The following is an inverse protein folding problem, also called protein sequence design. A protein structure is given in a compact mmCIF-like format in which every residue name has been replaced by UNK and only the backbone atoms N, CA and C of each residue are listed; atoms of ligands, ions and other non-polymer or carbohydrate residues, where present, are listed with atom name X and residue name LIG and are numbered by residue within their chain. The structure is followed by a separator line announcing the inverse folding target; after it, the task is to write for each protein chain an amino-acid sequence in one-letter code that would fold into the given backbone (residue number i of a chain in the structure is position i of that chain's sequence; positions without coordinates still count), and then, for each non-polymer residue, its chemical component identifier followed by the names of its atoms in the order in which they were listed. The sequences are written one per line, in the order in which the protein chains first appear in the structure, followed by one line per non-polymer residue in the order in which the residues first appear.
data_IF_934675045425
#
_entry.id   IF_934675045425
#
_cell.length_a   1.000
_cell.length_b   1.000
_cell.length_c   1.000
_cell.angle_alpha   90.00
_cell.angle_beta   90.00
_cell.angle_gamma   90.00
#
_symmetry.space_group_name_H-M   'P 1'
#
loop_
_entity.id
_entity.type
_entity.pdbx_description
1 polymer ?
#
# COMPACT_ATOMS: atom_id res chain seq x y z
N UNK A 1 -55.55 -12.93 -19.76
CA UNK A 1 -55.16 -12.82 -18.17
C UNK A 1 -53.89 -13.77 -17.73
N UNK A 2 -53.12 -13.66 -17.44
CA UNK A 2 -52.49 -12.69 -17.04
C UNK A 2 -50.73 -12.85 -17.04
N UNK A 3 -49.72 -11.88 -17.34
CA UNK A 3 -48.23 -12.45 -17.44
C UNK A 3 -47.85 -11.90 -15.80
N UNK A 4 -47.26 -12.46 -15.39
CA UNK A 4 -46.11 -11.67 -14.48
C UNK A 4 -45.10 -11.39 -14.32
N UNK A 5 -44.67 -10.95 -14.96
CA UNK A 5 -43.26 -10.52 -15.23
C UNK A 5 -42.83 -10.98 -13.71
N UNK A 6 -41.77 -12.20 -13.49
CA UNK A 6 -40.74 -11.56 -12.15
C UNK A 6 -39.81 -10.52 -12.97
N UNK A 7 -39.41 -9.40 -12.63
CA UNK A 7 -38.62 -8.38 -12.63
C UNK A 7 -37.72 -8.90 -11.63
N UNK A 8 -36.06 -9.54 -12.28
CA UNK A 8 -35.47 -9.85 -12.01
C UNK A 8 -34.60 -8.42 -11.17
N UNK A 9 -34.95 -7.55 -9.76
CA UNK A 9 -34.46 -6.82 -9.34
C UNK A 9 -32.88 -6.89 -8.95
N UNK A 10 -32.04 -7.05 -9.67
CA UNK A 10 -30.35 -7.19 -9.47
C UNK A 10 -30.46 -5.90 -8.78
N UNK A 11 -30.53 -5.63 -7.47
CA UNK A 11 -30.17 -5.14 -6.43
C UNK A 11 -28.47 -5.25 -7.01
N UNK A 12 -27.59 -4.63 -7.09
CA UNK A 12 -26.88 -4.49 -7.63
C UNK A 12 -25.99 -3.39 -6.32
N UNK A 13 -25.45 -4.43 -5.40
CA UNK A 13 -24.64 -3.99 -4.39
C UNK A 13 -23.66 -2.72 -5.21
N UNK A 14 -23.10 -1.50 -4.57
CA UNK A 14 -22.04 -1.09 -5.23
C UNK A 14 -20.54 -1.90 -5.27
N UNK A 15 -20.14 -2.01 -6.58
CA UNK A 15 -19.01 -3.11 -6.56
C UNK A 15 -18.50 -2.96 -5.39
N UNK A 16 -17.63 -3.35 -4.95
CA UNK A 16 -16.65 -3.48 -3.61
C UNK A 16 -15.57 -2.88 -4.29
N UNK A 17 -15.69 -1.44 -2.90
CA UNK A 17 -14.22 -0.58 -3.77
C UNK A 17 -13.07 -0.85 -3.43
N UNK A 18 -12.71 -1.11 -4.93
CA UNK A 18 -11.45 -2.47 -5.31
C UNK A 18 -10.23 -1.61 -4.18
N UNK A 19 -9.77 -1.89 -3.03
CA UNK A 19 -9.03 -1.51 -2.21
C UNK A 19 -7.65 -1.70 -2.78
N UNK A 20 -7.18 -0.62 -2.56
CA UNK A 20 -5.89 -0.43 -3.17
C UNK A 20 -4.86 -1.49 -2.79
N UNK A 21 -4.24 -2.56 -3.57
CA UNK A 21 -3.55 -3.99 -3.57
C UNK A 21 -2.29 -2.79 -3.49
N UNK A 22 -1.65 -3.85 -2.61
CA UNK A 22 -0.40 -3.03 -1.71
C UNK A 22 0.14 -3.04 -2.95
N UNK A 23 1.59 -2.05 -3.43
CA UNK A 23 2.74 -2.25 -4.17
C UNK A 23 3.48 -2.65 -3.47
N UNK A 24 4.69 -3.30 -3.98
CA UNK A 24 5.75 -4.19 -4.33
C UNK A 24 7.01 -2.96 -3.35
N UNK A 25 6.70 -1.66 -3.90
CA UNK A 25 7.41 -0.55 -3.82
C UNK A 25 6.90 0.52 -2.37
N UNK A 26 5.62 0.24 -1.60
CA UNK A 26 4.98 0.79 -0.82
C UNK A 26 5.93 1.08 0.36
N UNK A 27 6.43 -0.07 0.81
CA UNK A 27 7.24 0.36 2.01
C UNK A 27 8.72 1.38 1.42
N UNK A 28 9.11 1.38 0.04
CA UNK A 28 10.12 2.05 -0.42
C UNK A 28 9.61 3.57 -0.29
N UNK A 29 8.01 3.92 -0.77
CA UNK A 29 7.17 4.78 -0.93
C UNK A 29 7.40 5.60 0.43
N UNK A 30 7.06 4.83 1.47
CA UNK A 30 6.96 5.34 2.83
C UNK A 30 8.08 5.35 3.77
N UNK A 31 9.21 4.89 3.14
CA UNK A 31 10.79 5.09 3.68
C UNK A 31 11.12 6.50 3.39
N UNK A 32 10.89 6.86 1.59
CA UNK A 32 11.06 8.28 1.22
C UNK A 32 10.28 9.40 1.81
N UNK A 33 8.99 9.47 2.17
CA UNK A 33 7.67 9.95 2.40
C UNK A 33 8.28 10.56 3.65
N UNK A 34 8.54 9.34 4.58
CA UNK A 34 9.18 9.61 5.96
C UNK A 34 10.24 9.92 6.42
N UNK A 35 11.46 9.90 5.31
CA UNK A 35 12.76 10.71 4.96
C UNK A 35 12.38 12.53 4.92
N UNK A 36 11.14 12.16 4.66
CA UNK A 36 11.07 13.86 4.02
C UNK A 36 10.16 14.65 5.21
N UNK A 37 9.34 14.00 6.00
CA UNK A 37 8.50 13.97 7.03
C UNK A 37 9.24 14.35 8.83
N UNK A 38 10.02 13.74 8.37
CA UNK A 38 10.87 13.45 9.64
C UNK A 38 12.02 14.24 10.10
N UNK A 39 12.76 15.33 8.71
CA UNK A 39 13.31 16.36 8.53
C UNK A 39 14.77 16.15 9.16
N UNK A 40 15.16 15.00 8.41
CA UNK A 40 16.84 14.83 8.36
C UNK A 40 16.75 15.68 6.69
N UNK A 41 16.97 16.76 6.40
CA UNK A 41 17.04 17.17 5.48
C UNK A 41 18.94 17.04 5.12
N UNK A 42 18.95 16.62 6.04
CA UNK A 42 20.75 16.06 6.11
C UNK A 42 20.45 14.49 5.22
N UNK A 43 21.04 14.69 3.90
CA UNK A 43 21.85 13.48 3.00
C UNK A 43 21.07 12.12 2.93
N UNK A 44 19.63 12.05 3.67
CA UNK A 44 18.71 10.81 3.48
C UNK A 44 17.74 10.65 2.84
N UNK A 45 17.47 11.99 1.99
CA UNK A 45 16.19 12.43 0.89
C UNK A 45 16.82 11.73 -0.36
N UNK A 46 18.01 11.95 -0.68
CA UNK A 46 19.01 11.43 -1.84
C UNK A 46 18.94 9.83 -2.44
N UNK A 47 19.52 9.32 -1.01
CA UNK A 47 19.20 7.87 -1.06
C UNK A 47 18.14 7.14 -0.92
N UNK A 48 17.07 7.55 -0.12
CA UNK A 48 16.08 6.82 0.02
C UNK A 48 15.01 7.24 -1.30
N UNK A 49 15.10 8.42 -2.21
CA UNK A 49 14.91 8.53 -3.70
C UNK A 49 15.17 7.57 -4.59
N UNK A 50 16.77 7.41 -4.66
CA UNK A 50 17.35 6.62 -5.32
C UNK A 50 16.93 4.92 -5.46
N UNK A 51 16.42 4.60 -3.93
CA UNK A 51 15.85 3.24 -3.44
C UNK A 51 14.38 3.23 -4.29
N UNK A 52 13.63 4.27 -4.16
CA UNK A 52 12.27 4.19 -4.48
C UNK A 52 12.54 3.92 -5.89
N UNK A 53 13.30 4.91 -6.70
CA UNK A 53 13.08 4.74 -8.26
C UNK A 53 13.70 3.25 -8.41
N UNK A 54 14.70 2.46 -7.85
CA UNK A 54 15.30 1.48 -8.26
C UNK A 54 14.40 0.60 -8.26
N UNK A 55 13.59 0.38 -7.12
CA UNK A 55 12.49 -0.30 -6.88
C UNK A 55 11.38 0.00 -7.87
N UNK A 56 11.05 1.25 -8.63
CA UNK A 56 10.06 1.64 -9.40
C UNK A 56 10.09 1.20 -11.03
N UNK A 57 12.27 1.12 -11.25
CA UNK A 57 12.28 0.30 -12.60
C UNK A 57 13.01 -1.17 -12.47
N UNK A 58 12.75 -1.82 -11.03
CA UNK A 58 12.80 -3.11 -11.08
C UNK A 58 11.94 -3.73 -11.58
N UNK A 59 12.54 -5.24 -11.88
CA UNK A 59 11.47 -6.51 -12.17
C UNK A 59 10.81 -6.95 -10.82
N UNK A 60 10.09 -7.69 -11.00
CA UNK A 60 9.35 -8.71 -9.49
C UNK A 60 10.59 -9.31 -9.09
N UNK A 61 11.33 -9.31 -8.10
CA UNK A 61 12.21 -9.85 -7.53
C UNK A 61 13.67 -9.48 -7.21
N UNK A 62 14.30 -8.51 -8.15
CA UNK A 62 14.97 -7.66 -8.31
C UNK A 62 14.73 -6.21 -7.82
N UNK A 63 14.36 -6.68 -6.28
CA UNK A 63 14.05 -4.91 -5.71
C UNK A 63 15.14 -4.68 -4.91
N UNK A 64 15.46 -3.48 -5.27
CA UNK A 64 16.72 -3.31 -3.88
C UNK A 64 16.51 -3.88 -2.43
N UNK A 65 17.86 -4.48 -2.20
CA UNK A 65 18.21 -5.00 -0.74
C UNK A 65 18.44 -4.14 0.09
N UNK A 66 19.06 -3.12 -0.36
CA UNK A 66 19.73 -2.05 0.70
C UNK A 66 18.86 -1.57 2.18
N UNK A 67 19.19 -1.30 2.74
CA UNK A 67 18.13 -1.59 4.40
C UNK A 67 17.37 -0.30 4.20
N UNK A 68 16.59 -0.07 5.09
CA UNK A 68 15.35 1.29 4.85
C UNK A 68 16.15 2.66 5.34
N UNK A 69 15.93 3.32 5.14
CA UNK A 69 16.49 4.59 5.86
C UNK A 69 15.67 5.28 7.68
N UNK A 70 14.89 4.76 7.11
CA UNK A 70 13.98 5.75 8.20
C UNK A 70 12.52 4.85 8.99
N UNK A 71 12.30 4.08 8.19
CA UNK A 71 11.34 3.06 8.55
C UNK A 71 11.42 1.98 9.27
N UNK A 72 11.40 1.16 10.23
CA UNK A 72 11.63 0.09 10.83
C UNK A 72 10.97 -1.11 10.87
N UNK A 73 9.47 -1.42 9.97
CA UNK A 73 8.69 -2.64 9.67
C UNK A 73 8.39 -2.20 8.38
N UNK A 74 9.14 -2.96 6.89
CA UNK A 74 8.59 -2.47 5.65
C UNK A 74 7.38 -3.66 5.41
N UNK A 75 7.29 -4.72 6.16
CA UNK A 75 6.68 -5.49 6.23
C UNK A 75 4.95 -5.39 6.43
N UNK A 76 4.99 -4.03 7.11
CA UNK A 76 3.90 -3.49 7.52
C UNK A 76 2.51 -2.99 6.40
N UNK A 77 3.93 -2.06 5.53
CA UNK A 77 3.35 -1.52 3.77
C UNK A 77 3.43 -2.46 2.29
N UNK A 78 4.05 -3.96 3.07
CA UNK A 78 4.24 -4.99 1.64
C UNK A 78 2.64 -6.05 1.92
N UNK A 79 2.98 -6.41 3.27
CA UNK A 79 1.52 -7.01 3.69
C UNK A 79 -0.08 -6.97 3.88
N UNK A 80 -0.86 -7.10 2.74
CA UNK A 80 -1.70 -6.76 2.72
C UNK A 80 -3.21 -6.83 3.97
N UNK A 81 -2.58 -8.01 4.50
CA UNK A 81 -2.96 -8.51 6.12
C UNK A 81 -3.07 -7.60 7.28
N UNK A 82 -1.50 -6.95 7.04
CA UNK A 82 -1.12 -5.77 7.79
C UNK A 82 -1.25 -4.50 7.86
N UNK A 83 -1.66 -4.07 6.52
CA UNK A 83 -2.67 -2.67 5.83
C UNK A 83 -3.61 -2.81 7.01
N UNK A 84 -4.58 -3.66 6.73
CA UNK A 84 -6.23 -3.50 7.29
C UNK A 84 -6.70 -4.84 8.44
N UNK A 85 -5.38 -4.68 9.10
CA UNK A 85 -5.76 -5.77 10.24
C UNK A 85 -5.95 -4.74 11.12
N UNK A 86 -7.43 -4.68 12.13
CA UNK A 86 -7.37 -3.49 12.87
C UNK A 86 -6.39 -3.63 14.22
N UNK A 87 -5.99 -2.47 14.03
CA UNK A 87 -5.02 -2.11 15.21
C UNK A 87 -5.17 -2.75 16.47
N UNK A 88 -4.58 -3.26 16.81
CA UNK A 88 -4.70 -4.32 18.41
C UNK A 88 -5.04 -2.68 19.82
N UNK A 89 -6.38 -2.73 19.72
CA UNK A 89 -6.46 -1.68 20.89
C UNK A 89 -7.67 -0.77 20.39
N UNK A 90 -8.16 -1.11 19.30
CA UNK A 90 -9.59 -0.66 18.60
C UNK A 90 -10.88 -0.99 18.53
N UNK A 91 -11.09 -2.17 19.59
CA UNK A 91 -12.55 -2.70 20.26
C UNK A 91 -12.99 -1.34 20.93
N UNK A 92 -14.84 -1.05 20.06
CA UNK A 92 -15.44 -0.37 20.52
C UNK A 92 -15.96 -0.81 21.74
#
# INVERSE_FOLDING_TARGET
MSQPESESGSTAAPPPKKMPRPHRCNARVEDFVQSLVTVEWSGKIQPAWRLLRQCLKSEPGQEPQEPYLVIKDPQAYLDPARMYAPRPGMER
#
